data_IF_215724883657
#
_entry.id   IF_215724883657
#
_cell.length_a   1.000
_cell.length_b   1.000
_cell.length_c   1.000
_cell.angle_alpha   90.00
_cell.angle_beta   90.00
_cell.angle_gamma   90.00
#
_symmetry.space_group_name_H-M   'P 1'
#
loop_
_entity.id
_entity.type
_entity.pdbx_description
1 polymer ?
#
# COMPACT_ATOMS: atom_id res chain seq x y z
N UNK A 1 -12.03 -2.85 -0.89
CA UNK A 1 -10.58 -2.03 -0.94
C UNK A 1 -10.53 -2.19 -2.41
N UNK A 2 -10.51 -1.16 -2.72
CA UNK A 2 -10.52 -1.57 -4.95
C UNK A 2 -8.74 -1.02 -4.99
N UNK A 3 -8.74 -1.46 -6.64
CA UNK A 3 -7.37 -1.75 -6.57
C UNK A 3 -7.05 -1.34 -7.82
N UNK A 4 -6.07 -0.85 -8.19
CA UNK A 4 -5.34 0.40 -8.97
C UNK A 4 -5.24 -0.87 -10.40
N UNK A 5 -6.30 -0.79 -11.55
CA UNK A 5 -6.09 -0.82 -12.96
C UNK A 5 -5.24 0.24 -13.51
N UNK A 6 -3.74 -0.81 -14.50
CA UNK A 6 -3.07 -0.58 -14.79
C UNK A 6 -1.51 -0.06 -14.26
N UNK A 7 -1.70 -0.66 -12.72
CA UNK A 7 -0.82 -0.11 -12.01
C UNK A 7 0.61 -1.21 -12.76
N UNK A 8 1.93 -1.06 -12.59
CA UNK A 8 2.66 -2.15 -12.76
C UNK A 8 2.96 -2.98 -11.77
N UNK A 9 2.85 -4.18 -11.98
CA UNK A 9 2.67 -5.52 -11.07
C UNK A 9 3.89 -6.27 -10.87
N UNK A 10 4.44 -6.70 -9.75
CA UNK A 10 5.51 -7.61 -9.61
C UNK A 10 4.74 -8.69 -9.36
N UNK A 11 5.12 -9.68 -9.64
CA UNK A 11 4.67 -11.40 -9.94
C UNK A 11 5.60 -11.78 -9.20
N UNK A 12 5.42 -13.24 -8.02
CA UNK A 12 6.24 -14.64 -7.58
C UNK A 12 5.61 -15.56 -8.23
N UNK A 13 5.84 -16.64 -9.29
CA UNK A 13 5.27 -18.04 -9.57
C UNK A 13 6.44 -18.82 -9.04
N UNK A 14 7.86 -18.41 -8.68
CA UNK A 14 8.77 -19.55 -8.74
C UNK A 14 8.78 -19.60 -7.02
N UNK A 15 7.89 -19.39 -5.72
CA UNK A 15 7.65 -20.02 -4.76
C UNK A 15 7.03 -21.46 -4.69
N UNK A 16 6.61 -21.87 -5.52
CA UNK A 16 5.79 -22.77 -5.94
C UNK A 16 6.62 -24.29 -6.52
N UNK A 17 6.24 -25.02 -7.30
CA UNK A 17 6.84 -25.87 -8.34
C UNK A 17 5.99 -26.07 -9.56
N UNK A 18 5.11 -25.15 -9.47
CA UNK A 18 4.39 -25.29 -10.61
C UNK A 18 3.56 -24.22 -10.24
N UNK A 19 1.86 -23.54 -11.17
CA UNK A 19 1.27 -22.37 -10.98
C UNK A 19 0.09 -22.76 -9.82
N UNK A 20 0.78 -23.51 -8.90
CA UNK A 20 -0.38 -23.91 -7.60
C UNK A 20 0.02 -22.51 -6.72
N UNK A 21 0.53 -21.38 -6.56
CA UNK A 21 0.69 -20.28 -5.90
C UNK A 21 1.09 -19.80 -6.75
N UNK A 22 0.64 -18.42 -6.95
CA UNK A 22 1.06 -16.78 -7.08
C UNK A 22 0.99 -15.70 -6.15
N UNK A 23 2.18 -15.27 -6.15
CA UNK A 23 1.53 -13.62 -5.26
C UNK A 23 2.00 -12.61 -6.22
N UNK A 24 1.03 -11.48 -6.06
CA UNK A 24 1.33 -10.30 -6.29
C UNK A 24 1.31 -8.95 -5.74
N UNK A 25 1.86 -7.84 -6.16
CA UNK A 25 1.66 -6.84 -5.27
C UNK A 25 1.78 -5.30 -6.56
N UNK A 26 1.27 -4.49 -6.18
CA UNK A 26 1.81 -3.55 -6.96
C UNK A 26 3.13 -2.99 -6.97
N UNK A 27 3.64 -2.14 -7.69
CA UNK A 27 5.21 -1.31 -8.01
C UNK A 27 5.68 -0.49 -6.68
N UNK A 28 3.97 0.12 -6.63
CA UNK A 28 3.65 1.07 -5.27
C UNK A 28 4.10 0.70 -4.29
N UNK A 29 3.20 -0.58 -3.93
CA UNK A 29 3.09 -1.49 -2.84
C UNK A 29 4.46 -1.79 -1.99
N UNK A 30 5.09 -2.29 -3.09
CA UNK A 30 7.04 -2.99 -3.23
C UNK A 30 7.20 -1.78 -2.46
N UNK A 31 7.33 -0.51 -3.12
CA UNK A 31 8.15 0.84 -3.31
C UNK A 31 8.07 1.21 -1.74
N UNK A 32 6.30 1.25 -1.25
CA UNK A 32 6.40 1.56 -0.12
C UNK A 32 6.47 0.43 1.17
N UNK A 33 6.46 -0.43 0.85
CA UNK A 33 7.16 -1.11 1.77
C UNK A 33 5.76 -1.74 2.39
N UNK A 34 4.39 -2.18 1.72
CA UNK A 34 3.11 -2.38 2.33
C UNK A 34 3.25 -3.73 2.58
N UNK A 35 3.60 -4.47 2.62
CA UNK A 35 3.42 -6.38 2.47
C UNK A 35 1.77 -6.77 2.78
N UNK A 36 1.65 -5.87 3.95
CA UNK A 36 0.18 -6.33 3.83
C UNK A 36 -0.88 -6.29 2.42
N UNK A 37 -0.74 -5.82 1.42
CA UNK A 37 -0.97 -5.74 0.36
C UNK A 37 -0.54 -6.82 -0.70
N UNK A 38 0.41 -7.47 -0.04
CA UNK A 38 0.54 -9.07 -1.40
C UNK A 38 -0.52 -9.57 -1.22
N UNK A 39 -1.44 -9.85 -2.57
CA UNK A 39 -2.03 -11.07 -2.81
C UNK A 39 -1.53 -11.88 -2.77
N UNK A 40 -1.79 -13.43 -2.52
CA UNK A 40 -1.34 -14.51 -2.28
C UNK A 40 -2.37 -15.51 -2.87
N UNK A 41 -2.74 -16.31 -3.81
CA UNK A 41 -3.71 -16.72 -4.81
C UNK A 41 -2.54 -18.52 -4.49
N UNK A 42 -3.80 -18.66 -3.90
CA UNK A 42 -3.43 -20.50 -3.72
C UNK A 42 -4.01 -21.58 -4.17
N UNK A 43 -3.84 -22.22 -5.27
CA UNK A 43 -4.83 -23.37 -6.00
C UNK A 43 -4.03 -24.53 -5.77
N UNK A 44 -5.00 -25.52 -4.95
CA UNK A 44 -4.43 -27.30 -5.14
C UNK A 44 -5.48 -28.32 -5.84
N UNK A 45 -4.82 -29.02 -7.37
CA UNK A 45 -5.40 -29.92 -7.73
C UNK A 45 -6.24 -31.10 -6.89
N UNK A 46 -7.32 -30.81 -6.64
CA UNK A 46 -7.93 -32.63 -5.38
C UNK A 46 -8.64 -33.24 -6.77
N UNK A 47 -8.51 -33.19 -7.90
CA UNK A 47 -8.55 -34.41 -8.87
C UNK A 47 -8.10 -36.11 -8.58
N UNK A 48 -8.38 -36.73 -8.49
CA UNK A 48 -8.20 -38.14 -8.42
C UNK A 48 -6.86 -38.25 -9.21
N UNK A 49 -6.95 -37.68 -10.37
CA UNK A 49 -5.79 -38.13 -11.49
C UNK A 49 -4.48 -37.53 -11.37
N UNK A 50 -4.57 -35.86 -9.96
CA UNK A 50 -3.65 -35.16 -9.78
C UNK A 50 -3.13 -35.44 -8.23
N UNK A 51 -4.30 -36.32 -7.76
CA UNK A 51 -3.78 -36.44 -6.02
C UNK A 51 -2.60 -38.00 -6.25
N UNK A 52 -3.16 -38.28 -7.54
CA UNK A 52 -2.13 -40.25 -7.56
C UNK A 52 -1.06 -39.46 -8.38
N UNK A 53 -0.86 -38.71 -8.68
CA UNK A 53 0.55 -38.41 -9.56
C UNK A 53 1.67 -38.39 -8.55
N UNK A 54 3.29 -38.44 -9.31
CA UNK A 54 4.03 -38.93 -8.60
C UNK A 54 4.55 -37.63 -8.03
N UNK A 55 4.69 -36.31 -8.70
CA UNK A 55 4.66 -35.07 -8.30
C UNK A 55 3.90 -34.58 -6.93
N UNK A 56 2.58 -34.93 -6.23
CA UNK A 56 1.81 -35.10 -6.02
C UNK A 56 2.30 -34.51 -4.36
N UNK A 57 3.08 -35.64 -3.62
CA UNK A 57 3.94 -35.57 -2.04
C UNK A 57 4.54 -34.04 -2.17
N UNK A 58 5.84 -33.71 -3.41
CA UNK A 58 6.11 -31.98 -3.29
C UNK A 58 5.83 -31.11 -3.29
N UNK A 59 4.46 -31.14 -4.28
CA UNK A 59 3.61 -30.20 -4.43
C UNK A 59 2.72 -30.08 -3.13
N UNK A 60 2.30 -30.93 -2.34
CA UNK A 60 1.58 -30.70 -0.70
C UNK A 60 2.17 -29.92 -0.10
N UNK A 61 3.59 -30.50 0.23
CA UNK A 61 4.85 -29.95 0.91
C UNK A 61 5.33 -28.74 0.78
N UNK A 62 5.51 -28.21 -0.56
CA UNK A 62 5.97 -26.84 -1.22
C UNK A 62 4.47 -25.86 -0.96
N UNK A 63 3.10 -26.77 -1.04
CA UNK A 63 1.84 -25.55 -1.22
C UNK A 63 1.79 -25.51 0.66
N UNK A 64 1.68 -26.49 1.42
CA UNK A 64 1.89 -26.70 2.89
C UNK A 64 2.68 -25.40 2.89
N UNK A 65 4.14 -25.09 2.80
CA UNK A 65 5.27 -24.01 3.23
C UNK A 65 4.77 -22.70 2.79
N UNK A 66 3.81 -22.30 1.67
CA UNK A 66 3.26 -21.05 0.82
C UNK A 66 2.50 -21.00 1.66
N UNK A 67 1.66 -21.46 2.26
CA UNK A 67 0.03 -21.72 3.15
C UNK A 67 0.79 -20.85 4.56
N UNK A 68 1.45 -21.76 4.96
CA UNK A 68 2.06 -21.45 6.18
C UNK A 68 3.04 -20.37 6.64
N UNK A 69 3.47 -19.85 5.49
CA UNK A 69 4.07 -17.95 4.66
C UNK A 69 2.83 -17.55 5.13
N UNK A 70 1.92 -17.49 4.30
CA UNK A 70 1.20 -16.28 3.51
C UNK A 70 -0.13 -16.31 4.66
N UNK A 71 -0.14 -17.43 5.50
CA UNK A 71 -1.87 -17.77 6.04
C UNK A 71 -1.79 -16.16 7.06
N UNK A 72 -1.05 -15.53 7.77
CA UNK A 72 -0.71 -14.46 8.03
C UNK A 72 -0.93 -12.72 6.98
N UNK A 73 -1.38 -12.69 5.87
CA UNK A 73 -1.32 -12.26 5.04
C UNK A 73 -3.01 -11.62 5.16
N UNK A 74 -3.48 -10.67 5.16
CA UNK A 74 -5.03 -10.00 5.24
C UNK A 74 -5.69 -10.46 4.16
N UNK A 75 -4.51 -10.81 3.01
CA UNK A 75 -5.49 -10.64 1.48
C UNK A 75 -5.21 -11.86 1.11
N UNK A 76 -4.76 -13.24 2.05
CA UNK A 76 -4.26 -14.22 1.67
C UNK A 76 -5.89 -15.12 1.26
N UNK A 77 -5.76 -15.87 -0.08
CA UNK A 77 -6.67 -16.46 -0.20
C UNK A 77 -6.65 -17.80 -0.81
N UNK A 78 -7.48 -19.07 -0.38
CA UNK A 78 -7.06 -20.67 -1.23
C UNK A 78 -8.41 -20.98 -1.24
N UNK A 79 -8.24 -22.22 -2.52
CA UNK A 79 -9.65 -22.72 -2.74
C UNK A 79 -9.20 -23.78 -3.53
N UNK A 80 -9.91 -24.83 -3.64
CA UNK A 80 -8.99 -26.15 -4.86
C UNK A 80 -10.15 -26.11 -5.95
N UNK A 81 -9.62 -26.86 -6.96
CA UNK A 81 -10.10 -26.80 -8.21
C UNK A 81 -11.52 -27.29 -8.21
N UNK A 82 -11.93 -28.00 -7.46
CA UNK A 82 -13.73 -28.55 -7.16
C UNK A 82 -14.43 -27.40 -6.82
N UNK A 83 -13.70 -26.43 -6.23
CA UNK A 83 -14.67 -25.27 -5.51
C UNK A 83 -14.59 -24.64 -6.58
N UNK A 84 -13.72 -23.70 -7.72
CA UNK A 84 -13.88 -23.28 -8.97
C UNK A 84 -14.56 -23.53 -9.96
N UNK A 85 -14.68 -24.87 -9.88
CA UNK A 85 -15.58 -25.46 -10.74
C UNK A 85 -17.15 -25.53 -10.11
N UNK A 86 -17.39 -25.53 -9.12
CA UNK A 86 -18.72 -24.80 -8.28
C UNK A 86 -18.91 -23.88 -8.43
N UNK A 87 -18.01 -23.02 -8.76
CA UNK A 87 -18.21 -21.59 -8.80
C UNK A 87 -18.43 -21.23 -7.48
N UNK A 88 -17.76 -21.45 -6.18
CA UNK A 88 -17.68 -21.42 -5.18
C UNK A 88 -15.84 -20.59 -4.37
N UNK A 89 -15.10 -20.59 -5.50
CA UNK A 89 -13.82 -19.99 -5.39
C UNK A 89 -14.50 -18.31 -5.52
N UNK A 90 -13.61 -17.83 -4.38
CA UNK A 90 -13.83 -16.31 -3.93
C UNK A 90 -13.65 -15.19 -5.26
N UNK A 91 -14.48 -14.49 -5.63
CA UNK A 91 -14.17 -13.72 -6.25
C UNK A 91 -12.60 -12.52 -5.91
N UNK A 92 -11.86 -12.86 -6.87
CA UNK A 92 -10.66 -11.79 -6.75
C UNK A 92 -10.86 -10.23 -6.35
N UNK A 93 -10.15 -9.91 -5.92
CA UNK A 93 -10.38 -8.12 -5.21
C UNK A 93 -9.65 -8.03 -6.25
N UNK A 94 -9.64 -8.03 -7.77
CA UNK A 94 -9.04 -7.27 -8.39
C UNK A 94 -9.97 -5.70 -8.88
N UNK A 95 -10.14 -5.07 -8.08
CA UNK A 95 -11.20 -4.16 -8.58
C UNK A 95 -10.32 -2.78 -9.41
N UNK A 96 -11.13 -1.92 -10.07
CA UNK A 96 -10.50 -1.28 -10.99
C UNK A 96 -10.05 0.10 -10.27
N UNK A 97 -9.54 1.24 -11.11
CA UNK A 97 -8.81 2.52 -10.87
C UNK A 97 -10.57 3.36 -10.35
N UNK A 98 -10.68 3.73 -9.18
CA UNK A 98 -11.38 4.72 -9.43
C UNK A 98 -9.97 6.36 -9.71
N UNK A 99 -11.22 6.37 -10.45
CA UNK A 99 -10.53 7.88 -11.14
C UNK A 99 -10.33 9.17 -10.52
N UNK A 100 -9.31 9.52 -9.70
CA UNK A 100 -9.22 10.63 -9.09
C UNK A 100 -9.24 11.88 -9.43
N UNK A 101 -9.94 12.69 -8.73
CA UNK A 101 -9.51 14.30 -8.91
C UNK A 101 -8.67 15.38 -9.74
N UNK A 102 -8.55 15.71 -10.59
CA UNK A 102 -7.65 15.69 -11.83
C UNK A 102 -6.37 16.86 -10.66
N UNK A 103 -6.83 17.95 -9.55
CA UNK A 103 -5.82 17.90 -8.69
C UNK A 103 -5.21 17.09 -7.36
N UNK A 104 -5.60 16.24 -7.10
CA UNK A 104 -5.12 14.79 -7.00
C UNK A 104 -4.01 14.04 -8.00
N UNK A 105 -4.46 13.87 -9.09
CA UNK A 105 -3.40 13.62 -9.87
C UNK A 105 -2.35 14.42 -10.16
N UNK A 106 -2.10 15.51 -10.41
CA UNK A 106 -1.10 16.25 -10.05
C UNK A 106 0.10 16.09 -9.32
N UNK A 107 -0.39 15.75 -8.09
CA UNK A 107 0.25 15.54 -6.41
C UNK A 107 0.94 14.36 -6.94
N UNK A 108 -0.02 13.34 -7.17
CA UNK A 108 0.56 11.98 -7.46
C UNK A 108 1.76 11.99 -8.34
N UNK A 109 1.63 12.93 -9.65
CA UNK A 109 2.88 12.51 -10.45
C UNK A 109 4.21 13.32 -10.07
N UNK A 110 3.92 14.42 -9.11
CA UNK A 110 4.84 15.00 -8.31
C UNK A 110 5.99 14.06 -7.25
N UNK A 111 5.23 13.48 -6.56
CA UNK A 111 5.75 12.73 -5.08
C UNK A 111 6.57 11.49 -5.94
N UNK A 112 7.36 11.40 -5.08
CA UNK A 112 8.78 10.07 -4.67
C UNK A 112 7.71 8.91 -5.43
N UNK A 113 7.97 7.66 -5.52
CA UNK A 113 7.02 6.42 -6.08
C UNK A 113 6.42 6.14 -4.47
N UNK A 114 7.61 5.51 -3.49
CA UNK A 114 6.72 4.95 -2.20
C UNK A 114 5.92 6.15 -1.73
N UNK A 115 5.65 7.24 -2.07
CA UNK A 115 4.17 7.81 -1.70
C UNK A 115 3.32 8.14 -2.38
N UNK A 116 3.16 7.55 -3.38
CA UNK A 116 1.94 7.52 -4.37
C UNK A 116 1.15 7.07 -4.12
N UNK A 117 1.21 5.68 -3.46
CA UNK A 117 0.00 5.11 -3.15
C UNK A 117 -0.47 5.40 -1.75
N UNK A 118 0.36 6.20 -0.85
CA UNK A 118 -0.24 6.85 -0.24
C UNK A 118 -1.42 8.20 -0.35
N UNK A 119 -0.59 8.89 -1.55
CA UNK A 119 -1.39 9.61 -1.71
C UNK A 119 -2.88 9.57 -2.59
N UNK A 120 -2.57 8.30 -3.12
CA UNK A 120 -4.13 7.77 -3.69
C UNK A 120 -5.35 7.28 -2.23
N UNK A 121 -4.49 7.16 -1.79
CA UNK A 121 -5.40 6.76 -0.18
C UNK A 121 -6.60 7.91 0.12
N UNK A 122 -5.02 9.26 0.24
CA UNK A 122 -5.90 10.45 0.54
C UNK A 122 -6.58 11.12 -0.65
N UNK A 123 -6.39 10.85 -1.72
CA UNK A 123 -7.59 11.09 -2.53
C UNK A 123 -8.84 10.23 -2.22
N UNK A 124 -8.99 9.35 -2.02
CA UNK A 124 -9.54 8.48 -1.70
C UNK A 124 -10.75 8.87 -0.77
N UNK A 125 -9.86 8.94 0.61
CA UNK A 125 -10.54 9.95 1.98
C UNK A 125 -11.68 11.24 1.55
N UNK A 126 -12.10 11.71 0.58
CA UNK A 126 -12.48 12.38 -0.04
C UNK A 126 -12.11 13.63 0.68
N UNK A 127 -11.43 14.42 1.21
CA UNK A 127 -10.66 15.21 1.69
C UNK A 127 -10.77 16.23 1.44
N UNK A 128 -11.38 17.22 1.87
CA UNK A 128 -11.93 18.93 1.13
C UNK A 128 -10.67 19.85 0.49
N UNK A 129 -11.66 19.98 -0.81
CA UNK A 129 -10.34 20.53 -1.85
C UNK A 129 -10.67 21.42 -1.80
N UNK A 130 -9.72 23.24 -1.81
CA UNK A 130 -8.36 22.85 -1.66
C UNK A 130 -7.67 22.66 -0.85
N UNK A 131 -7.94 22.94 0.51
CA UNK A 131 -7.75 23.46 2.09
C UNK A 131 -6.61 21.95 2.41
N UNK A 132 -7.17 20.81 1.88
CA UNK A 132 -6.51 19.53 2.54
C UNK A 132 -5.42 19.00 1.20
N UNK A 133 -5.63 19.86 -0.10
CA UNK A 133 -4.03 19.45 -0.94
C UNK A 133 -3.18 19.91 0.06
N UNK A 134 -2.05 18.60 -0.50
CA UNK A 134 -0.38 18.94 0.15
C UNK A 134 0.41 20.15 -0.64
N UNK A 135 1.38 21.11 -0.06
CA UNK A 135 2.58 21.29 -1.14
C UNK A 135 3.79 20.34 -0.87
N UNK A 136 3.78 19.20 -2.61
CA UNK A 136 5.07 19.15 -2.57
C UNK A 136 6.21 19.68 -2.36
N UNK A 137 7.57 18.79 -2.02
CA UNK A 137 8.69 19.37 -1.28
C UNK A 137 8.69 20.55 -1.17
N UNK A 138 8.04 20.54 0.41
CA UNK A 138 8.33 21.76 1.12
C UNK A 138 9.46 22.13 1.93
N UNK A 139 10.14 22.94 1.44
CA UNK A 139 11.56 23.74 1.96
C UNK A 139 11.16 23.99 3.40
N UNK A 140 12.02 24.55 4.66
CA UNK A 140 12.12 25.19 5.44
C UNK A 140 12.92 25.77 5.76
N UNK A 141 13.20 27.03 5.63
CA UNK A 141 14.20 28.01 5.87
C UNK A 141 15.03 27.73 7.20
N UNK A 142 14.02 27.56 8.57
CA UNK A 142 14.45 27.90 9.84
C UNK A 142 15.19 26.48 10.24
N UNK A 143 15.25 25.32 9.52
CA UNK A 143 15.91 23.68 9.91
C UNK A 143 17.72 24.49 8.89
N UNK A 144 17.64 23.73 7.80
CA UNK A 144 18.16 23.70 6.92
C UNK A 144 18.38 23.79 5.48
N UNK A 145 19.00 24.57 4.36
CA UNK A 145 18.48 24.87 3.12
C UNK A 145 18.60 23.54 2.49
N UNK A 146 19.06 22.20 3.01
CA UNK A 146 18.44 21.12 2.23
C UNK A 146 17.17 20.43 3.00
N UNK A 147 16.57 21.05 4.03
CA UNK A 147 15.52 20.14 4.69
C UNK A 147 14.59 20.37 4.30
N UNK A 148 13.68 19.22 4.07
CA UNK A 148 12.39 19.49 2.92
C UNK A 148 11.44 18.83 3.63
N UNK A 149 9.98 18.78 3.41
CA UNK A 149 8.73 17.73 3.54
C UNK A 149 8.19 17.23 2.01
N UNK A 150 8.29 15.90 1.80
CA UNK A 150 8.14 15.20 0.63
C UNK A 150 6.13 15.95 0.26
N UNK A 151 5.74 15.69 1.37
CA UNK A 151 4.61 16.89 1.33
C UNK A 151 4.37 17.45 2.75
N UNK A 152 3.50 18.49 2.52
CA UNK A 152 3.44 19.54 3.93
C UNK A 152 2.08 20.03 3.87
N UNK A 153 1.15 20.24 4.43
CA UNK A 153 0.18 21.25 4.87
C UNK A 153 0.37 22.07 6.45
N UNK A 154 1.10 23.05 5.50
CA UNK A 154 1.73 24.82 6.03
C UNK A 154 0.23 25.60 6.78
N UNK A 155 -0.54 25.23 6.29
CA UNK A 155 -1.79 26.08 6.44
C UNK A 155 -2.84 25.22 7.66
N UNK A 156 -2.71 24.17 7.77
CA UNK A 156 -2.60 23.01 8.98
C UNK A 156 -2.67 23.57 10.38
N UNK A 157 -3.43 23.86 11.28
CA UNK A 157 -2.97 23.93 12.27
C UNK A 157 -3.12 23.14 13.43
N UNK A 158 -1.89 22.25 14.16
CA UNK A 158 -0.60 22.75 13.88
C UNK A 158 -0.12 22.35 12.53
N UNK A 159 0.47 22.82 11.74
CA UNK A 159 1.46 22.43 10.53
C UNK A 159 1.74 21.25 10.25
N UNK A 160 1.88 20.44 9.11
CA UNK A 160 1.71 19.01 9.27
C UNK A 160 2.80 18.61 8.35
N UNK A 161 3.76 18.07 8.14
CA UNK A 161 5.44 17.71 7.74
C UNK A 161 5.27 16.16 7.23
N UNK A 162 4.96 15.15 6.22
CA UNK A 162 5.74 13.84 5.47
C UNK A 162 6.97 13.84 5.48
N UNK A 163 7.88 13.70 5.87
CA UNK A 163 9.50 13.69 6.36
C UNK A 163 9.36 11.66 5.33
N UNK A 164 10.34 11.95 4.53
CA UNK A 164 10.49 10.39 3.96
C UNK A 164 12.15 10.13 3.65
N UNK A 165 12.64 9.21 3.48
CA UNK A 165 14.20 8.78 3.59
C UNK A 165 15.06 9.73 4.25
N UNK A 166 16.68 10.06 3.84
CA UNK A 166 17.03 11.34 4.63
C UNK A 166 16.34 12.18 5.34
N UNK A 167 15.08 12.73 4.67
CA UNK A 167 14.28 13.63 5.32
C UNK A 167 13.78 13.51 6.14
N UNK A 168 13.97 12.38 7.12
CA UNK A 168 13.55 11.90 8.75
C UNK A 168 14.16 12.46 9.59
N UNK A 169 15.46 12.15 9.06
CA UNK A 169 16.67 12.93 10.61
C UNK A 169 16.62 14.43 11.04
N UNK A 170 15.74 14.94 9.95
CA UNK A 170 15.16 16.57 10.24
C UNK A 170 14.14 16.22 11.10
N UNK A 171 13.46 15.79 11.29
CA UNK A 171 12.11 15.61 12.11
C UNK A 171 12.29 15.84 13.68
N UNK A 172 13.18 15.72 13.98
CA UNK A 172 12.92 16.48 15.49
C UNK A 172 13.40 17.71 15.27
N UNK A 173 13.65 18.75 14.45
CA UNK A 173 13.71 20.16 14.15
C UNK A 173 12.46 20.37 13.60
N UNK A 174 11.70 20.22 12.97
CA UNK A 174 10.63 20.25 12.45
C UNK A 174 9.46 20.22 13.67
N UNK A 175 9.67 19.57 14.38
CA UNK A 175 8.91 18.92 15.75
C UNK A 175 9.23 20.17 16.59
N UNK A 176 10.68 20.73 16.74
CA UNK A 176 10.59 21.83 17.37
C UNK A 176 10.09 23.63 17.05
N UNK A 177 9.85 23.27 15.77
CA UNK A 177 9.49 24.42 15.36
C UNK A 177 7.87 24.32 15.42
N UNK A 178 7.61 23.54 16.29
CA UNK A 178 5.63 23.13 16.23
C UNK A 178 5.03 22.32 15.13
N UNK A 179 6.47 21.66 14.17
CA UNK A 179 5.41 21.27 13.18
C UNK A 179 4.58 19.34 13.90
N UNK A 180 3.76 18.98 13.14
CA UNK A 180 3.19 17.31 13.75
C UNK A 180 3.83 17.01 12.21
N UNK A 181 4.81 15.94 12.53
CA UNK A 181 5.65 15.16 11.70
C UNK A 181 5.65 13.80 11.69
N UNK A 182 5.18 13.65 10.42
CA UNK A 182 4.74 12.37 10.48
C UNK A 182 5.59 11.44 8.95
N UNK A 183 6.32 10.20 9.47
CA UNK A 183 6.91 9.39 8.67
C UNK A 183 6.40 7.80 7.68
N UNK A 184 6.57 7.51 6.69
CA UNK A 184 6.51 6.69 6.27
C UNK A 184 6.11 4.89 7.27
N UNK A 185 7.19 4.49 7.87
CA UNK A 185 6.95 3.80 8.95
C UNK A 185 5.56 4.16 10.06
N UNK A 186 5.77 5.45 9.94
CA UNK A 186 3.90 5.31 11.11
C UNK A 186 2.81 5.36 10.43
N UNK A 187 2.79 5.63 9.05
CA UNK A 187 1.86 5.31 8.26
C UNK A 187 1.99 3.67 7.68
N UNK A 188 2.84 3.60 7.97
CA UNK A 188 2.61 1.55 7.96
C UNK A 188 2.40 1.37 8.95
N UNK A 189 2.53 1.80 9.84
CA UNK A 189 1.66 1.09 11.63
C UNK A 189 0.34 1.44 11.30
N UNK A 190 -0.12 2.80 11.66
CA UNK A 190 -0.99 3.13 12.02
C UNK A 190 -2.31 3.36 10.42
N UNK A 191 -1.73 3.26 9.40
CA UNK A 191 -3.33 3.37 8.16
C UNK A 191 -2.94 4.92 7.89
N UNK A 192 -3.19 5.03 6.52
CA UNK A 192 -3.39 6.78 6.19
C UNK A 192 -4.42 7.45 6.85
N UNK A 193 -5.03 6.27 7.70
CA UNK A 193 -6.60 7.10 7.99
C UNK A 193 -5.76 7.73 8.98
N UNK A 194 -4.80 7.99 9.92
CA UNK A 194 -3.99 8.46 10.88
C UNK A 194 -3.73 9.60 9.95
N UNK A 195 -3.42 9.87 8.83
CA UNK A 195 -3.32 11.07 8.46
C UNK A 195 -3.90 12.30 8.23
N UNK A 196 -4.95 11.61 7.45
CA UNK A 196 -6.48 11.87 7.44
C UNK A 196 -7.09 12.45 8.41
N UNK A 197 -7.17 11.80 9.46
CA UNK A 197 -7.84 13.08 10.93
C UNK A 197 -6.86 13.62 11.11
N UNK A 198 -5.43 13.75 11.15
CA UNK A 198 -4.59 15.32 11.22
C UNK A 198 -4.53 16.43 10.39
N UNK A 199 -5.35 15.98 8.91
CA UNK A 199 -5.26 16.64 8.45
C UNK A 199 -6.79 17.39 8.46
N UNK A 200 -7.98 16.50 8.99
CA UNK A 200 -8.99 16.84 9.29
C UNK A 200 -8.56 17.94 10.45
N UNK A 201 -8.92 17.40 10.99
CA UNK A 201 -8.52 18.12 12.03
C UNK A 201 -7.96 19.88 12.28
N UNK A 202 -6.59 19.27 11.52
CA UNK A 202 -6.16 20.58 11.16
C UNK A 202 -6.50 21.73 10.59
N UNK A 203 -7.10 21.26 9.43
CA UNK A 203 -8.07 22.19 8.81
C UNK A 203 -8.93 23.00 9.40
N UNK A 204 -10.06 22.05 9.74
CA UNK A 204 -11.48 22.68 11.00
C UNK A 204 -10.55 23.62 11.73
N UNK A 205 -9.45 23.79 12.03
CA UNK A 205 -9.40 24.71 13.40
C UNK A 205 -9.65 23.86 14.48
N UNK A 206 -8.72 23.57 15.88
CA UNK A 206 -8.78 23.05 16.57
C UNK A 206 -10.21 23.90 17.54
#
# INVERSE_FOLDING_TARGET
MAHVDGADWVHNDKASMNQDLVTYIAEDDVLSNRQAQVIALARLGDGAAEVTGSDYPERWRRFLACVNLFQFCDTFRFWTSSEVASNQAPELPLGAVTAIAADWQQIVEQVTPGLRSYVLELAAAGLPVPAALPKVEHFNDDIDDDAFAELAWPDAKPAIALLAGDQEDFASQWQKLGWKVVVPDELQARGVEHLVELILKGIQGA
#
